data_IF_703283581788
#
_entry.id   IF_703283581788
#
_cell.length_a   1.000
_cell.length_b   1.000
_cell.length_c   1.000
_cell.angle_alpha   90.00
_cell.angle_beta   90.00
_cell.angle_gamma   90.00
#
_symmetry.space_group_name_H-M   'P 1'
#
loop_
_entity.id
_entity.type
_entity.pdbx_description
1 polymer ?
#
# COMPACT_ATOMS: atom_id res chain seq x y z
N UNK A 1 1.56 12.54 5.01
CA UNK A 1 1.69 11.15 5.14
C UNK A 1 2.15 9.94 4.05
N UNK A 2 0.99 9.03 3.74
CA UNK A 2 1.25 8.17 2.45
C UNK A 2 1.73 9.13 1.31
N UNK A 3 0.63 10.13 0.93
CA UNK A 3 0.70 10.55 -0.33
C UNK A 3 2.45 11.24 -0.36
N UNK A 4 2.47 11.76 0.86
CA UNK A 4 4.10 12.66 0.99
C UNK A 4 5.21 11.22 1.13
N UNK A 5 5.24 10.28 1.19
CA UNK A 5 5.80 9.23 0.83
C UNK A 5 5.98 8.28 -0.61
N UNK A 6 4.93 8.84 -1.22
CA UNK A 6 4.80 7.95 -2.37
C UNK A 6 5.49 9.46 -3.34
N UNK A 7 5.10 10.65 -3.18
CA UNK A 7 6.32 12.11 -3.75
C UNK A 7 7.94 11.77 -3.50
N UNK A 8 8.28 11.59 -2.32
CA UNK A 8 9.19 10.94 -1.98
C UNK A 8 10.06 10.11 -2.87
N UNK A 9 9.50 8.79 -3.01
CA UNK A 9 9.93 7.50 -3.28
C UNK A 9 9.77 7.72 -5.27
N UNK A 10 9.13 8.83 -5.55
CA UNK A 10 9.05 9.48 -7.10
C UNK A 10 10.17 9.99 -7.39
N UNK A 11 10.62 11.28 -6.42
CA UNK A 11 11.61 11.40 -6.60
C UNK A 11 13.01 11.12 -6.29
N UNK A 12 13.33 10.04 -5.28
CA UNK A 12 14.00 9.49 -5.51
C UNK A 12 14.76 8.38 -6.45
N UNK A 13 13.12 8.31 -7.30
CA UNK A 13 13.29 6.99 -8.40
C UNK A 13 13.69 7.72 -9.91
N UNK A 14 13.77 9.11 -9.57
CA UNK A 14 13.32 10.07 -11.05
C UNK A 14 12.25 9.82 -11.78
N UNK A 15 11.17 9.38 -10.94
CA UNK A 15 9.80 9.78 -11.77
C UNK A 15 8.73 10.98 -11.62
N UNK A 16 8.47 11.15 -13.35
CA UNK A 16 7.67 12.18 -13.25
C UNK A 16 6.29 12.14 -12.52
N UNK A 17 5.95 12.25 -11.17
CA UNK A 17 4.75 12.15 -10.45
C UNK A 17 3.30 12.00 -11.35
N UNK A 18 3.54 13.08 -12.81
CA UNK A 18 2.34 13.73 -13.29
C UNK A 18 1.67 12.30 -14.66
N UNK A 19 2.93 11.40 -14.29
CA UNK A 19 2.76 10.40 -15.26
C UNK A 19 2.42 8.57 -14.45
N UNK A 20 2.38 8.89 -12.93
CA UNK A 20 2.11 8.07 -12.06
C UNK A 20 0.54 8.43 -11.76
N UNK A 21 -0.29 6.79 -11.81
CA UNK A 21 -1.03 6.52 -11.45
C UNK A 21 -1.26 5.77 -9.92
N UNK A 22 -1.45 6.19 -9.39
CA UNK A 22 -2.29 5.48 -8.21
C UNK A 22 -3.05 4.25 -7.78
N UNK A 23 -3.46 3.49 -7.34
CA UNK A 23 -4.35 2.68 -7.05
C UNK A 23 -4.42 2.63 -5.45
N UNK A 24 -5.75 2.46 -4.87
CA UNK A 24 -5.47 2.98 -3.36
C UNK A 24 -6.93 1.61 -3.08
N UNK A 25 -6.81 0.73 -2.27
CA UNK A 25 -8.04 -0.09 -1.91
C UNK A 25 -9.20 0.34 -1.58
N UNK A 26 -8.97 1.45 -0.63
CA UNK A 26 -10.08 2.18 -0.06
C UNK A 26 -11.64 2.83 -0.98
N UNK A 27 -10.79 2.63 -2.71
CA UNK A 27 -11.86 2.85 -4.17
C UNK A 27 -12.56 1.68 -4.09
N UNK A 28 -12.21 0.53 -4.01
CA UNK A 28 -12.35 -0.79 -4.55
C UNK A 28 -13.49 -1.47 -3.78
N UNK A 29 -14.11 -1.08 -2.82
CA UNK A 29 -15.00 -1.64 -1.86
C UNK A 29 -15.44 -0.86 -0.48
N UNK A 30 -16.81 -0.87 -0.28
CA UNK A 30 -17.51 -0.18 0.87
C UNK A 30 -16.88 -0.75 2.07
N UNK A 31 -15.20 -0.56 2.63
CA UNK A 31 -14.59 -1.60 3.94
C UNK A 31 -15.21 -1.33 5.10
N UNK A 32 -16.76 -0.35 4.98
CA UNK A 32 -17.25 -0.07 6.45
C UNK A 32 -18.42 -0.69 6.36
N UNK A 33 -18.99 -0.77 5.23
CA UNK A 33 -20.67 -1.71 5.37
C UNK A 33 -20.55 -3.16 4.93
N UNK A 34 -18.83 -4.23 5.30
CA UNK A 34 -19.15 -5.21 5.66
C UNK A 34 -19.87 -5.48 6.97
N UNK A 35 -21.10 -6.46 6.77
CA UNK A 35 -21.87 -6.98 7.58
C UNK A 35 -21.70 -8.18 8.54
N UNK A 36 -21.62 -7.18 10.10
CA UNK A 36 -20.76 -8.33 11.09
C UNK A 36 -21.50 -9.60 10.60
N UNK A 37 -20.98 -10.80 10.48
CA UNK A 37 -21.55 -12.09 10.09
C UNK A 37 -21.67 -12.30 8.83
N UNK A 38 -22.10 -11.31 7.71
CA UNK A 38 -21.60 -11.08 5.89
C UNK A 38 -20.60 -11.10 5.56
N UNK A 39 -19.22 -11.84 5.96
CA UNK A 39 -18.00 -11.37 5.24
C UNK A 39 -17.92 -11.35 3.67
N UNK A 40 -17.17 -10.74 3.08
CA UNK A 40 -16.67 -10.77 2.07
C UNK A 40 -16.25 -12.27 1.16
N UNK A 41 -16.79 -12.62 -0.26
CA UNK A 41 -16.57 -14.00 -0.27
C UNK A 41 -14.98 -13.81 -1.13
N UNK A 42 -14.37 -15.25 -0.88
CA UNK A 42 -13.10 -15.37 -2.06
C UNK A 42 -13.26 -14.62 -3.21
N UNK A 43 -14.34 -15.16 -3.97
CA UNK A 43 -14.46 -14.71 -5.09
C UNK A 43 -14.56 -13.14 -5.81
N UNK A 44 -15.46 -12.18 -4.48
CA UNK A 44 -15.79 -10.85 -4.74
C UNK A 44 -14.25 -10.02 -4.13
N UNK A 45 -13.34 -10.81 -3.31
CA UNK A 45 -11.80 -10.35 -3.20
C UNK A 45 -11.20 -10.29 -4.07
N UNK A 46 -11.02 -11.44 -4.91
CA UNK A 46 -10.35 -11.86 -5.93
C UNK A 46 -10.81 -11.00 -7.40
N UNK A 47 -11.92 -10.67 -7.69
CA UNK A 47 -12.45 -9.68 -8.76
C UNK A 47 -11.81 -8.26 -8.21
N UNK A 48 -11.95 -7.67 -7.11
CA UNK A 48 -11.97 -6.41 -6.38
C UNK A 48 -10.51 -6.26 -6.32
N UNK A 49 -9.58 -6.89 -6.00
CA UNK A 49 -7.87 -6.72 -5.55
C UNK A 49 -6.91 -7.39 -6.58
N UNK A 50 -7.58 -8.75 -7.01
CA UNK A 50 -6.32 -9.13 -7.49
C UNK A 50 -5.86 -8.52 -9.39
N UNK A 51 -6.92 -8.31 -9.60
CA UNK A 51 -7.45 -7.18 -11.48
C UNK A 51 -6.32 -6.36 -10.90
N UNK A 52 -6.52 -5.51 -9.98
CA UNK A 52 -5.90 -4.38 -9.89
C UNK A 52 -4.37 -4.57 -9.82
N UNK A 53 -3.85 -5.35 -8.38
CA UNK A 53 -2.20 -5.60 -8.02
C UNK A 53 -1.74 -6.66 -9.40
N UNK A 54 -2.44 -6.52 -10.12
CA UNK A 54 -1.73 -7.77 -11.15
C UNK A 54 -1.56 -6.64 -11.99
N UNK A 55 -2.53 -5.53 -12.45
CA UNK A 55 -2.26 -4.94 -13.59
C UNK A 55 -1.03 -3.65 -12.90
N UNK A 56 -1.28 -3.05 -11.78
CA UNK A 56 -0.51 -2.28 -10.81
C UNK A 56 1.40 -2.64 -10.82
N UNK A 57 1.87 -3.88 -11.06
CA UNK A 57 2.54 -4.54 -10.86
C UNK A 57 3.61 -3.77 -10.03
N UNK A 58 3.45 -2.97 -9.26
CA UNK A 58 4.18 -2.39 -7.90
C UNK A 58 3.22 -1.71 -7.35
N UNK A 59 3.61 -3.01 -5.46
CA UNK A 59 2.78 -2.06 -4.64
C UNK A 59 3.66 -1.09 -3.68
N UNK A 60 3.69 0.10 -3.41
CA UNK A 60 4.09 1.17 -2.37
C UNK A 60 3.58 0.70 -0.77
N UNK A 61 4.19 -0.14 -0.29
CA UNK A 61 3.80 0.00 1.37
C UNK A 61 4.18 0.85 1.99
N UNK A 62 3.54 2.08 2.29
CA UNK A 62 3.72 3.31 3.15
C UNK A 62 3.74 2.98 4.93
N UNK A 63 5.38 2.80 5.26
CA UNK A 63 5.36 2.33 6.49
C UNK A 63 5.25 3.95 7.20
N UNK A 64 3.99 4.19 7.92
CA UNK A 64 4.13 5.26 8.82
C UNK A 64 2.98 5.12 10.28
N UNK A 65 3.84 5.31 11.15
CA UNK A 65 4.63 5.69 11.28
C UNK A 65 5.80 4.00 11.22
N UNK A 66 6.91 4.54 10.93
CA UNK A 66 8.11 3.35 10.61
C UNK A 66 8.15 2.42 11.48
N UNK A 67 7.91 2.68 12.74
CA UNK A 67 8.12 1.49 13.81
C UNK A 67 7.04 1.08 14.07
N UNK A 68 5.76 1.33 13.98
CA UNK A 68 4.41 0.70 14.06
C UNK A 68 3.68 0.65 12.62
N UNK A 69 3.39 0.69 11.69
CA UNK A 69 3.53 0.95 10.44
C UNK A 69 1.46 0.70 10.73
N UNK A 70 0.32 1.40 10.51
CA UNK A 70 -0.82 1.52 10.84
C UNK A 70 -1.05 0.28 9.48
N UNK A 71 -0.41 0.43 8.30
CA UNK A 71 -0.46 -0.51 7.34
C UNK A 71 -1.12 -2.07 7.57
N UNK A 72 -0.07 -2.50 8.53
CA UNK A 72 0.44 -3.75 9.63
C UNK A 72 -0.76 -3.93 10.07
N UNK A 73 -1.71 -2.83 10.65
CA UNK A 73 -2.78 -3.13 11.48
C UNK A 73 -4.17 -3.23 10.80
N UNK A 74 -3.95 -3.39 9.23
CA UNK A 74 -5.35 -3.07 8.37
C UNK A 74 -5.11 -4.13 7.41
N UNK A 75 -6.60 -5.45 7.58
CA UNK A 75 -6.48 -6.44 6.49
C UNK A 75 -6.72 -6.01 5.68
N UNK A 76 -7.39 -5.40 5.11
CA UNK A 76 -6.67 -4.85 3.36
C UNK A 76 -5.77 -5.09 3.06
N UNK A 77 -4.87 -4.45 3.61
CA UNK A 77 -3.23 -3.78 3.66
C UNK A 77 -2.33 -4.68 3.19
N UNK A 78 -2.96 -5.92 4.64
CA UNK A 78 -1.94 -7.85 4.45
C UNK A 78 -2.35 -7.67 3.33
N UNK A 79 -3.62 -8.56 2.96
CA UNK A 79 -4.25 -8.89 1.61
C UNK A 79 -3.60 -8.29 0.47
N UNK A 80 -3.12 -6.76 0.14
CA UNK A 80 -2.55 -6.72 -0.74
C UNK A 80 -1.49 -6.71 -1.24
N UNK A 81 -0.26 -6.92 0.21
CA UNK A 81 0.87 -7.81 0.48
C UNK A 81 0.75 -9.23 -0.05
N UNK A 82 -0.01 -9.82 0.63
CA UNK A 82 -0.25 -11.60 0.47
C UNK A 82 -0.52 -11.83 -1.56
N UNK A 83 -0.90 -10.65 -1.90
CA UNK A 83 -1.31 -10.45 -3.46
C UNK A 83 0.11 -10.04 -4.28
N UNK A 84 0.97 -9.10 -4.30
CA UNK A 84 2.47 -8.64 -4.85
C UNK A 84 3.40 -9.64 -4.23
N UNK A 85 3.43 -10.66 -3.37
CA UNK A 85 3.60 -11.78 -3.17
C UNK A 85 3.54 -12.96 -4.25
N UNK A 86 1.66 -13.37 -4.25
CA UNK A 86 1.60 -13.96 -5.23
C UNK A 86 1.27 -14.28 -6.75
N UNK A 87 1.44 -12.58 -7.18
CA UNK A 87 1.75 -12.47 -8.40
C UNK A 87 3.11 -11.71 -8.52
N UNK A 88 4.63 -12.14 -7.65
CA UNK A 88 5.77 -11.37 -7.98
C UNK A 88 5.37 -9.84 -8.53
N UNK A 89 5.09 -9.41 -8.26
CA UNK A 89 4.75 -7.89 -7.82
C UNK A 89 6.47 -6.72 -7.28
N UNK A 90 6.45 -5.75 -8.15
CA UNK A 90 7.53 -5.51 -7.29
C UNK A 90 7.12 -4.70 -5.59
N UNK A 91 7.70 -4.35 -4.81
CA UNK A 91 7.06 -4.39 -3.77
C UNK A 91 8.69 -3.29 -3.09
N UNK A 92 8.06 -2.01 -2.97
CA UNK A 92 8.28 -0.76 -2.40
C UNK A 92 8.14 -0.56 -1.06
N UNK A 93 9.04 -0.12 0.18
CA UNK A 93 8.54 0.51 1.70
C UNK A 93 8.90 1.27 1.44
N UNK A 94 8.47 2.58 1.58
CA UNK A 94 7.66 3.97 1.38
C UNK A 94 8.11 4.63 2.73
N UNK A 95 8.69 5.27 2.96
CA UNK A 95 8.94 6.43 4.27
C UNK A 95 8.84 7.84 3.91
N UNK A 96 7.93 8.97 4.29
CA UNK A 96 7.98 10.38 3.99
C UNK A 96 9.37 11.12 5.16
N UNK A 97 9.41 12.10 4.38
CA UNK A 97 11.06 12.20 4.79
C UNK A 97 11.00 13.03 6.59
N UNK A 98 10.25 13.03 7.17
CA UNK A 98 9.88 13.11 8.23
C UNK A 98 10.23 11.50 8.65
N UNK A 99 9.60 10.79 8.16
CA UNK A 99 9.95 9.43 8.94
C UNK A 99 10.90 8.83 9.03
N UNK A 100 11.65 9.23 7.52
CA UNK A 100 13.41 8.79 7.25
C UNK A 100 14.28 9.10 8.28
N UNK A 101 14.09 10.77 8.54
CA UNK A 101 15.07 11.30 9.50
C UNK A 101 14.90 10.78 11.19
N UNK A 102 13.42 10.81 11.18
CA UNK A 102 13.10 9.65 12.77
C UNK A 102 14.06 8.07 12.30
N UNK A 103 13.51 7.36 11.41
CA UNK A 103 14.42 6.14 11.30
C UNK A 103 16.45 6.02 11.83
N UNK A 104 16.40 7.11 10.51
CA UNK A 104 17.93 7.54 10.74
C UNK A 104 18.58 8.24 11.93
N UNK A 105 17.62 8.49 13.20
CA UNK A 105 18.35 9.06 14.35
C UNK A 105 17.87 8.08 15.06
N UNK A 106 17.46 7.21 14.92
CA UNK A 106 17.18 5.99 15.82
C UNK A 106 18.14 5.05 15.91
N UNK A 107 19.10 4.69 14.87
CA UNK A 107 20.17 3.73 14.42
C UNK A 107 21.42 4.49 14.25
N UNK A 108 21.55 6.00 14.66
CA UNK A 108 22.47 6.60 14.87
C UNK A 108 23.20 6.21 16.46
#
# INVERSE_FOLDING_TARGET
ETVSSAFAWADLNSIDPATVYLWLDAFCLNQHTEIPGKGISQEELDESFNSCIQCSKRVLFAANPWNDPASLHRLWCIIEVAYAIAFQCEFDVILSAAQQEAFTSAIE
#
